data_IF_814280332104
#
_entry.id   IF_814280332104
#
_cell.length_a   1.000
_cell.length_b   1.000
_cell.length_c   1.000
_cell.angle_alpha   90.00
_cell.angle_beta   90.00
_cell.angle_gamma   90.00
#
_symmetry.space_group_name_H-M   'P 1'
#
loop_
_entity.id
_entity.type
_entity.pdbx_description
1 polymer ?
#
# COMPACT_ATOMS: atom_id res chain seq x y z
N UNK A 1 7.06 -13.52 -3.99
CA UNK A 1 7.06 -12.28 -4.01
C UNK A 1 5.79 -11.41 -3.73
N UNK A 2 5.06 -10.83 -2.99
CA UNK A 2 4.12 -10.65 -2.52
C UNK A 2 3.81 -8.91 -2.73
N UNK A 3 3.01 -8.44 -3.60
CA UNK A 3 2.42 -7.36 -3.94
C UNK A 3 1.06 -7.02 -3.53
N UNK A 4 0.23 -8.35 -3.83
CA UNK A 4 -1.11 -7.64 -3.79
C UNK A 4 -1.66 -7.11 -2.33
N UNK A 5 -2.54 -5.42 -2.53
CA UNK A 5 -2.49 -4.93 -1.22
C UNK A 5 -3.79 -4.17 -2.11
N UNK A 6 -4.70 -3.32 -0.78
CA UNK A 6 -5.65 -2.09 -1.35
C UNK A 6 -3.80 -0.92 -0.83
N UNK A 7 -4.26 -0.23 -2.16
CA UNK A 7 -3.24 0.86 -1.53
C UNK A 7 -3.12 2.87 -1.88
N UNK A 8 -4.86 2.55 -2.35
CA UNK A 8 -4.75 4.34 -2.28
C UNK A 8 -5.35 4.74 -1.43
N UNK A 9 -4.60 5.79 -0.74
CA UNK A 9 -4.61 6.70 0.50
C UNK A 9 -6.09 7.45 0.74
N UNK A 10 -6.53 8.11 -0.27
CA UNK A 10 -7.96 8.71 -0.36
C UNK A 10 -8.77 7.85 -0.11
N UNK A 11 -9.04 6.66 -0.64
CA UNK A 11 -9.85 5.47 -0.50
C UNK A 11 -10.32 4.76 1.06
N UNK A 12 -9.18 4.91 1.64
CA UNK A 12 -8.37 4.80 3.00
C UNK A 12 -9.23 5.57 4.60
N UNK A 13 -9.25 6.46 3.53
CA UNK A 13 -10.22 7.80 4.81
C UNK A 13 -11.78 7.63 4.13
N UNK A 14 -12.18 7.45 3.15
CA UNK A 14 -13.31 7.34 2.89
C UNK A 14 -14.21 5.39 3.39
N UNK A 15 -13.26 4.67 3.02
CA UNK A 15 -13.70 3.21 3.33
C UNK A 15 -11.77 2.56 4.21
N UNK A 16 -11.74 2.75 5.12
CA UNK A 16 -10.92 1.90 5.64
C UNK A 16 -10.98 0.48 6.29
N UNK A 17 -12.38 0.07 6.28
CA UNK A 17 -12.33 -1.15 6.62
C UNK A 17 -11.94 -2.29 5.33
N UNK A 18 -11.66 -2.36 4.70
CA UNK A 18 -11.30 -3.19 3.15
C UNK A 18 -9.62 -2.94 3.22
N UNK A 19 -9.05 -1.78 4.26
CA UNK A 19 -7.26 -1.88 4.12
C UNK A 19 -6.81 -2.78 5.01
N UNK A 20 -7.31 -3.24 6.14
CA UNK A 20 -6.74 -4.12 7.10
C UNK A 20 -7.51 -5.66 6.69
N UNK A 21 -8.62 -6.06 6.12
CA UNK A 21 -8.70 -7.41 5.17
C UNK A 21 -7.76 -7.78 3.60
N UNK A 22 -7.37 -6.81 3.52
CA UNK A 22 -6.33 -7.53 2.03
C UNK A 22 -5.16 -7.04 2.61
N UNK A 23 -4.74 -6.23 3.09
CA UNK A 23 -3.66 -6.25 3.83
C UNK A 23 -2.80 -6.91 4.83
N UNK A 24 -3.95 -6.97 5.63
CA UNK A 24 -3.40 -7.56 7.11
C UNK A 24 -4.02 -9.55 7.20
N UNK A 25 -5.16 -9.33 6.98
CA UNK A 25 -5.77 -10.61 7.02
C UNK A 25 -5.14 -11.69 5.46
N UNK A 26 -5.28 -10.88 4.86
CA UNK A 26 -4.81 -11.26 3.31
C UNK A 26 -3.50 -12.05 3.60
N UNK A 27 -2.17 -11.05 4.26
CA UNK A 27 -0.90 -11.16 4.16
C UNK A 27 -1.18 -12.55 4.84
N UNK A 28 -1.38 -12.29 6.37
CA UNK A 28 -1.48 -13.47 7.05
C UNK A 28 -1.78 -14.88 6.99
N UNK A 29 -3.07 -14.91 5.82
CA UNK A 29 -3.01 -16.37 5.16
C UNK A 29 -1.89 -16.69 4.06
N UNK A 30 -1.16 -15.72 3.21
CA UNK A 30 -0.16 -16.27 2.58
C UNK A 30 0.81 -16.51 3.99
N UNK A 31 0.81 -16.19 4.93
CA UNK A 31 1.93 -16.68 6.04
C UNK A 31 1.83 -18.07 6.45
N UNK A 32 0.13 -18.13 6.39
CA UNK A 32 -0.19 -19.48 6.71
C UNK A 32 0.30 -20.84 5.79
N UNK A 33 0.32 -20.09 4.48
CA UNK A 33 0.59 -21.08 3.48
C UNK A 33 1.83 -20.92 3.26
N UNK A 34 2.76 -19.93 3.55
CA UNK A 34 4.33 -20.13 3.21
C UNK A 34 4.51 -21.10 4.43
N UNK A 35 3.94 -21.15 5.27
CA UNK A 35 4.59 -22.34 6.56
C UNK A 35 4.01 -23.67 6.30
N UNK A 36 2.80 -23.35 5.70
CA UNK A 36 2.50 -25.52 5.49
C UNK A 36 3.45 -25.71 4.10
N UNK A 37 3.73 -25.39 3.45
CA UNK A 37 4.56 -25.70 2.20
C UNK A 37 5.90 -25.35 1.27
N UNK A 38 6.66 -25.71 2.53
CA UNK A 38 7.96 -25.47 2.58
C UNK A 38 8.35 -23.87 1.56
N UNK A 39 7.69 -23.25 1.37
CA UNK A 39 8.65 -22.02 0.79
C UNK A 39 9.77 -21.09 1.17
N UNK A 40 10.64 -21.12 0.63
CA UNK A 40 12.11 -20.57 0.58
C UNK A 40 12.58 -19.60 1.18
N UNK A 41 11.94 -18.69 0.86
CA UNK A 41 11.81 -17.38 0.35
C UNK A 41 10.48 -16.81 0.23
N UNK A 42 10.15 -16.04 1.15
CA UNK A 42 9.13 -15.00 1.17
C UNK A 42 9.49 -13.29 0.93
N UNK A 43 8.86 -12.84 0.25
CA UNK A 43 9.32 -11.17 -0.01
C UNK A 43 8.04 -10.50 0.37
N UNK A 44 7.98 -9.42 1.41
CA UNK A 44 7.00 -8.98 1.74
C UNK A 44 7.14 -7.30 0.96
N UNK A 45 6.25 -6.87 -0.26
CA UNK A 45 6.44 -5.81 -0.60
C UNK A 45 5.90 -4.60 0.26
N UNK A 46 6.24 -3.96 0.91
CA UNK A 46 5.42 -2.37 1.68
C UNK A 46 5.90 -0.91 1.61
N UNK A 47 5.94 -0.12 1.87
CA UNK A 47 5.96 1.59 2.12
C UNK A 47 6.58 2.04 3.14
N UNK A 48 7.45 2.96 2.12
CA UNK A 48 8.42 3.91 3.49
C UNK A 48 7.03 5.02 4.27
N UNK A 49 5.55 4.81 3.62
CA UNK A 49 4.35 5.28 4.50
C UNK A 49 4.81 5.08 6.08
N UNK A 50 4.89 3.73 6.21
CA UNK A 50 4.73 3.00 7.65
C UNK A 50 5.93 3.66 8.45
N UNK A 51 7.15 4.25 8.19
CA UNK A 51 7.62 5.18 9.02
C UNK A 51 7.04 6.52 9.34
N UNK A 52 5.92 7.03 8.33
CA UNK A 52 5.31 8.37 9.10
C UNK A 52 6.02 9.31 8.16
N UNK A 53 6.01 10.68 8.91
CA UNK A 53 6.50 12.12 8.33
C UNK A 53 7.91 12.22 8.72
N UNK A 54 8.69 12.37 7.96
CA UNK A 54 9.88 12.93 8.45
C UNK A 54 10.06 14.46 8.17
N UNK A 55 10.63 15.22 9.49
CA UNK A 55 10.72 16.36 9.70
C UNK A 55 11.92 17.04 8.07
N UNK A 56 11.81 18.37 7.90
CA UNK A 56 12.61 18.64 6.42
C UNK A 56 13.78 18.99 6.69
N UNK A 57 14.36 18.97 7.79
CA UNK A 57 15.99 19.17 8.70
C UNK A 57 16.40 17.84 8.81
N UNK A 58 15.39 16.71 9.16
CA UNK A 58 15.17 15.31 9.68
C UNK A 58 15.95 14.30 8.52
N UNK A 59 17.43 13.17 9.05
CA UNK A 59 17.79 12.41 8.84
C UNK A 59 16.97 11.61 7.65
N UNK A 60 17.57 10.88 6.84
CA UNK A 60 16.67 9.72 5.84
C UNK A 60 16.61 8.71 7.18
N UNK A 61 15.17 7.89 7.41
CA UNK A 61 15.23 6.71 7.90
C UNK A 61 15.93 6.01 7.56
N UNK A 62 16.52 4.79 8.45
CA UNK A 62 17.07 3.72 8.15
C UNK A 62 15.89 2.23 8.59
N UNK A 63 16.44 0.90 8.18
CA UNK A 63 15.46 -0.03 7.97
C UNK A 63 15.29 -0.45 10.10
N UNK A 64 15.73 0.15 11.09
CA UNK A 64 15.85 0.11 12.70
C UNK A 64 15.18 1.24 13.10
N UNK A 65 14.59 2.05 12.33
CA UNK A 65 13.35 3.43 12.46
C UNK A 65 12.38 3.26 13.14
N UNK A 66 11.50 3.40 13.93
CA UNK A 66 10.28 2.92 14.49
C UNK A 66 9.33 3.26 13.04
N UNK A 67 7.97 2.55 13.30
CA UNK A 67 7.05 2.67 12.52
C UNK A 67 5.40 3.87 13.35
N UNK A 68 5.75 4.44 12.58
CA UNK A 68 4.65 5.72 13.04
C UNK A 68 3.97 6.23 11.79
N UNK A 69 2.80 5.03 11.53
CA UNK A 69 2.08 5.66 10.42
C UNK A 69 0.71 6.31 10.73
N UNK A 70 0.80 7.51 9.61
CA UNK A 70 -0.07 8.80 9.76
C UNK A 70 -1.59 8.50 9.42
N UNK A 71 -1.49 7.39 8.34
CA UNK A 71 -3.02 7.32 7.67
C UNK A 71 -3.55 5.71 7.53
N UNK A 72 -4.58 5.35 7.28
CA UNK A 72 -5.40 4.02 7.90
C UNK A 72 -4.36 3.12 7.01
N UNK A 73 -4.30 3.55 5.27
CA UNK A 73 -3.64 2.52 5.06
C UNK A 73 -1.86 2.46 4.98
N UNK A 74 -1.65 3.19 5.46
CA UNK A 74 -0.25 2.83 6.13
C UNK A 74 0.34 2.25 7.32
N UNK A 75 -1.06 2.61 8.05
CA UNK A 75 -1.00 1.12 9.61
C UNK A 75 -1.40 -0.02 9.15
N UNK A 76 -2.39 -0.12 7.88
CA UNK A 76 -2.32 -1.49 7.42
C UNK A 76 -1.12 -2.38 6.97
N UNK A 77 -0.46 -1.56 6.59
CA UNK A 77 1.01 -2.07 5.45
C UNK A 77 1.97 -2.00 7.15
N UNK A 78 2.00 -1.42 7.59
CA UNK A 78 2.70 -1.60 8.68
C UNK A 78 2.16 -2.66 9.91
N UNK A 79 1.00 -3.08 10.06
CA UNK A 79 0.54 -4.31 10.90
C UNK A 79 0.86 -5.24 9.98
N UNK A 80 0.54 -5.40 8.78
CA UNK A 80 1.10 -6.84 7.77
C UNK A 80 2.34 -7.23 8.27
N UNK A 81 3.45 -5.67 8.43
CA UNK A 81 4.85 -6.15 8.08
C UNK A 81 4.64 -7.00 10.06
N UNK A 82 4.43 -6.37 11.07
CA UNK A 82 4.23 -6.82 12.47
C UNK A 82 3.95 -8.44 11.96
N UNK A 83 2.48 -9.23 11.42
CA UNK A 83 2.81 -9.99 11.50
C UNK A 83 3.32 -10.89 10.48
N UNK A 84 4.44 -10.84 9.47
CA UNK A 84 5.58 -11.18 9.12
C UNK A 84 6.45 -11.28 9.56
N UNK A 85 6.71 -10.12 11.14
CA UNK A 85 8.07 -10.19 11.84
C UNK A 85 7.44 -11.61 12.92
N UNK A 86 6.29 -11.80 13.35
CA UNK A 86 5.58 -12.26 13.97
C UNK A 86 6.15 -14.03 13.39
N UNK A 87 5.38 -13.98 12.76
CA UNK A 87 6.06 -15.67 11.85
C UNK A 87 7.21 -15.62 11.62
N UNK A 88 8.10 -14.80 11.23
CA UNK A 88 9.41 -15.29 11.03
C UNK A 88 10.22 -15.66 12.41
N UNK A 89 9.74 -15.09 13.73
CA UNK A 89 10.52 -15.16 14.77
C UNK A 89 9.73 -16.42 15.60
N UNK A 90 7.98 -16.76 15.07
CA UNK A 90 7.12 -17.98 15.86
C UNK A 90 7.67 -19.40 15.19
N UNK A 91 7.75 -18.91 13.46
CA UNK A 91 8.06 -20.16 12.73
C UNK A 91 8.96 -20.72 12.12
N UNK A 92 9.65 -19.62 12.26
CA UNK A 92 11.08 -19.94 11.06
C UNK A 92 10.82 -19.34 9.22
N UNK A 93 9.49 -18.59 9.28
CA UNK A 93 8.99 -18.42 7.56
C UNK A 93 10.20 -17.75 7.42
N UNK A 94 11.03 -17.81 5.71
CA UNK A 94 12.17 -17.06 5.59
C UNK A 94 11.80 -15.95 4.84
N UNK A 95 11.17 -15.07 5.85
CA UNK A 95 10.60 -13.98 4.91
C UNK A 95 11.73 -12.72 4.99
N UNK A 96 11.72 -11.62 3.87
CA UNK A 96 12.21 -10.24 3.62
C UNK A 96 11.18 -9.28 3.68
N UNK A 97 11.46 -8.50 3.97
CA UNK A 97 10.45 -6.81 3.77
C UNK A 97 11.20 -6.02 3.40
N UNK A 98 10.60 -5.40 2.10
CA UNK A 98 10.97 -4.93 1.00
C UNK A 98 10.00 -3.35 1.42
N UNK A 99 10.59 -2.20 1.75
CA UNK A 99 9.72 -0.49 1.84
C UNK A 99 10.22 0.47 0.54
N UNK A 100 9.19 0.71 -0.16
CA UNK A 100 9.61 1.47 -1.81
C UNK A 100 9.10 2.97 -1.23
N UNK A 101 10.47 3.79 -2.13
CA UNK A 101 9.47 5.15 -1.92
C UNK A 101 8.38 5.33 -3.01
N UNK A 102 7.44 6.19 -3.63
CA UNK A 102 6.64 6.27 -4.33
C UNK A 102 6.77 5.81 -5.75
N UNK A 103 6.77 4.34 -5.90
CA UNK A 103 6.94 3.73 -7.42
C UNK A 103 5.70 4.33 -8.44
N UNK A 104 6.41 5.21 -9.53
CA UNK A 104 5.94 5.60 -10.91
C UNK A 104 6.63 4.61 -12.22
N UNK A 105 5.20 5.00 -13.37
CA UNK A 105 5.66 4.13 -14.64
C UNK A 105 4.57 4.28 -15.49
N UNK A 106 4.56 3.62 -16.83
CA UNK A 106 3.59 3.09 -17.24
C UNK A 106 3.00 1.65 -16.24
N UNK A 107 1.40 1.74 -17.33
CA UNK A 107 0.82 0.59 -16.38
C UNK A 107 0.16 0.71 -14.71
N UNK A 108 0.66 2.29 -14.54
CA UNK A 108 0.18 3.13 -13.22
C UNK A 108 -1.20 3.03 -13.35
N UNK A 109 -2.39 2.63 -12.20
CA UNK A 109 -3.27 3.58 -12.51
C UNK A 109 -4.17 4.96 -12.51
N UNK A 110 -4.40 5.29 -13.05
CA UNK A 110 -4.68 6.83 -13.48
C UNK A 110 -5.44 7.42 -11.92
N UNK A 111 -5.16 6.82 -10.56
CA UNK A 111 -5.86 7.49 -9.78
C UNK A 111 -4.48 8.24 -9.24
N UNK A 112 -3.05 7.56 -9.07
CA UNK A 112 -1.90 8.24 -8.40
C UNK A 112 -1.80 9.38 -9.82
N UNK A 113 -1.02 10.32 -8.80
CA UNK A 113 -0.39 11.90 -9.15
C UNK A 113 0.09 11.98 -10.53
N UNK A 114 0.94 11.07 -11.32
CA UNK A 114 1.43 11.06 -12.36
C UNK A 114 0.56 10.43 -13.51
N UNK A 115 0.00 9.78 -13.07
CA UNK A 115 -0.88 9.16 -14.80
C UNK A 115 -2.31 9.83 -14.82
N UNK A 116 -2.55 9.96 -12.95
CA UNK A 116 -4.10 11.04 -13.21
C UNK A 116 -3.71 12.46 -14.06
N UNK A 117 -2.48 13.40 -13.94
CA UNK A 117 -2.38 14.34 -14.25
C UNK A 117 -1.82 14.26 -15.87
N UNK A 118 -1.44 13.25 -16.22
CA UNK A 118 -1.10 12.36 -17.51
C UNK A 118 -2.48 12.56 -18.52
N UNK A 119 -3.35 11.77 -17.58
CA UNK A 119 -4.71 11.62 -18.29
C UNK A 119 -5.95 12.87 -18.63
N UNK A 120 -5.32 13.62 -17.70
CA UNK A 120 -6.25 15.00 -17.05
C UNK A 120 -5.81 15.90 -18.67
N UNK A 121 -4.40 15.81 -18.71
CA UNK A 121 -3.87 17.19 -20.06
C UNK A 121 -4.09 16.70 -20.94
N UNK A 122 -4.08 14.89 -21.47
CA UNK A 122 -4.44 14.70 -22.57
C UNK A 122 -5.92 14.76 -22.96
N UNK A 123 -6.27 14.81 -21.60
CA UNK A 123 -8.19 15.63 -21.93
C UNK A 123 -8.32 16.81 -21.97
N UNK A 124 -7.04 17.83 -22.08
CA UNK A 124 -7.46 19.23 -22.14
C UNK A 124 -7.72 19.52 -20.69
N UNK A 125 -7.75 19.10 -19.75
CA UNK A 125 -8.15 19.43 -18.35
C UNK A 125 -7.26 20.07 -17.22
N UNK A 126 -7.41 21.25 -16.37
CA UNK A 126 -6.84 21.26 -16.12
C UNK A 126 -6.30 20.55 -14.60
N UNK A 127 -5.27 20.17 -14.00
CA UNK A 127 -4.20 19.33 -12.92
C UNK A 127 -5.36 19.62 -11.28
N UNK A 128 -5.76 19.01 -10.62
CA UNK A 128 -5.94 19.07 -9.59
C UNK A 128 -5.23 18.95 -8.21
N UNK A 129 -4.57 19.56 -7.89
CA UNK A 129 -3.51 20.28 -7.10
C UNK A 129 -4.09 20.33 -5.26
N UNK A 130 -4.01 19.20 -4.41
CA UNK A 130 -3.91 19.45 -3.02
C UNK A 130 -3.05 20.25 -2.32
N UNK A 131 -4.20 21.15 -1.52
CA UNK A 131 -3.32 21.95 -0.21
C UNK A 131 -2.86 23.08 -1.67
N UNK A 132 -1.25 23.63 -0.83
CA UNK A 132 -0.78 24.64 -1.43
C UNK A 132 0.50 24.06 -2.50
N UNK A 133 0.67 22.38 -2.48
CA UNK A 133 1.93 21.88 -3.51
C UNK A 133 3.11 21.57 -3.32
N UNK A 134 3.78 22.41 -1.88
CA UNK A 134 4.88 21.82 -1.03
C UNK A 134 5.32 20.78 -0.42
N UNK A 135 4.18 19.68 -0.56
CA UNK A 135 4.19 18.83 -0.27
C UNK A 135 5.38 17.87 -1.16
N UNK A 136 6.72 17.13 -0.61
CA UNK A 136 7.19 16.26 -1.71
C UNK A 136 7.31 15.04 -1.41
N UNK A 137 7.55 14.19 -2.75
CA UNK A 137 7.63 12.33 -2.21
C UNK A 137 9.03 12.31 -3.13
N UNK A 138 9.33 11.10 -3.02
CA UNK A 138 10.66 10.48 -3.46
C UNK A 138 9.98 9.56 -4.42
N UNK A 139 10.26 9.74 -5.46
CA UNK A 139 10.07 8.69 -7.24
C UNK A 139 10.82 8.18 -7.56
N UNK A 140 10.65 6.73 -7.88
CA UNK A 140 11.14 5.56 -8.25
C UNK A 140 10.63 5.30 -8.90
N UNK A 141 11.54 5.18 -10.39
CA UNK A 141 10.94 4.52 -11.57
C UNK A 141 10.68 3.15 -11.87
N UNK A 142 9.42 2.65 -12.11
CA UNK A 142 8.95 1.22 -11.76
C UNK A 142 10.10 0.37 -12.48
N UNK A 143 10.80 0.72 -13.42
CA UNK A 143 11.91 -0.18 -13.82
C UNK A 143 13.28 -0.40 -12.64
N UNK A 144 13.45 0.64 -12.16
CA UNK A 144 14.58 0.54 -11.22
C UNK A 144 14.05 -0.09 -9.61
N UNK A 145 12.66 -0.01 -9.71
CA UNK A 145 11.86 -0.72 -8.25
C UNK A 145 11.57 -2.21 -9.12
N UNK A 146 11.49 -2.67 -9.81
CA UNK A 146 11.74 -4.01 -10.29
C UNK A 146 13.34 -4.34 -10.41
N UNK A 147 13.99 -3.93 -10.62
CA UNK A 147 15.85 -4.06 -10.26
C UNK A 147 16.03 -4.38 -8.98
N UNK A 148 15.56 -3.41 -7.85
CA UNK A 148 15.58 -3.55 -6.41
C UNK A 148 14.90 -4.69 -6.01
N UNK A 149 13.80 -5.32 -6.70
CA UNK A 149 13.28 -6.19 -5.97
C UNK A 149 13.77 -7.79 -6.66
N UNK A 150 14.39 -7.52 -7.80
CA UNK A 150 15.17 -9.10 -8.32
C UNK A 150 16.40 -8.43 -7.53
N UNK A 151 17.62 -7.78 -7.36
CA UNK A 151 18.35 -7.68 -6.10
C UNK A 151 18.38 -8.23 -5.27
N UNK A 152 17.06 -8.13 -4.32
CA UNK A 152 16.64 -8.49 -3.08
C UNK A 152 16.19 -10.05 -3.19
N UNK A 153 15.62 -10.43 -4.23
CA UNK A 153 15.20 -12.23 -4.36
C UNK A 153 16.46 -12.61 -4.54
N UNK A 154 17.58 -12.01 -5.14
CA UNK A 154 18.69 -12.82 -5.71
C UNK A 154 19.92 -13.06 -4.32
N UNK A 155 19.76 -11.65 -3.88
CA UNK A 155 21.33 -11.49 -3.15
C UNK A 155 20.48 -11.01 -1.62
N UNK A 156 19.09 -10.47 -1.15
CA UNK A 156 18.98 -10.20 0.00
C UNK A 156 18.74 -11.38 0.74
N UNK A 157 19.19 -10.87 1.87
CA UNK A 157 18.60 -11.64 3.08
C UNK A 157 17.76 -12.29 3.66
N UNK A 158 17.67 -13.29 4.46
CA UNK A 158 16.18 -13.69 5.10
C UNK A 158 16.10 -13.01 6.21
N UNK A 159 14.97 -12.44 6.78
CA UNK A 159 14.88 -11.85 8.05
C UNK A 159 15.39 -10.38 7.92
N UNK A 160 15.80 -10.17 6.89
CA UNK A 160 16.26 -8.14 6.77
C UNK A 160 15.18 -7.47 6.10
N UNK A 161 15.16 -6.49 6.61
CA UNK A 161 14.33 -5.11 6.27
C UNK A 161 15.16 -4.52 4.61
N UNK A 162 15.03 -4.45 3.46
CA UNK A 162 15.68 -3.50 2.58
C UNK A 162 14.71 -2.19 2.41
N UNK A 163 15.27 -1.21 2.56
CA UNK A 163 14.36 0.51 2.30
C UNK A 163 15.17 0.95 0.50
N UNK A 164 14.25 0.67 -0.19
CA UNK A 164 14.35 0.93 -1.74
C UNK A 164 13.95 2.35 -2.05
N UNK A 165 14.99 3.58 -1.56
CA UNK A 165 14.87 5.16 -1.62
C UNK A 165 15.80 5.28 -2.77
N UNK A 166 14.59 6.21 -3.83
CA UNK A 166 14.92 7.32 -4.40
C UNK A 166 15.73 8.53 -4.24
N UNK A 167 16.65 9.37 -5.12
CA UNK A 167 17.27 10.63 -4.59
C UNK A 167 16.11 11.27 -4.90
N UNK A 168 15.40 11.14 -5.80
CA UNK A 168 14.57 12.36 -6.66
C UNK A 168 13.26 13.13 -5.67
N UNK A 169 13.81 14.06 -5.22
CA UNK A 169 12.47 14.10 -4.45
C UNK A 169 12.05 15.64 -4.85
N UNK A 170 10.35 15.26 -4.89
CA UNK A 170 9.87 16.51 -6.24
C UNK A 170 8.69 16.62 -5.65
N UNK A 171 8.01 17.91 -5.36
CA UNK A 171 7.05 18.57 -4.91
C UNK A 171 5.99 18.54 -5.73
N UNK A 172 4.73 18.52 -5.40
CA UNK A 172 3.77 17.85 -6.27
C UNK A 172 3.46 19.16 -7.46
N UNK A 173 4.46 20.83 -6.51
CA UNK A 173 4.54 21.96 -7.55
C UNK A 173 5.13 21.72 -8.50
N UNK A 174 6.45 21.23 -8.54
CA UNK A 174 7.30 21.17 -9.27
C UNK A 174 7.04 20.03 -10.62
N UNK A 175 6.01 18.88 -9.60
CA UNK A 175 5.69 17.49 -10.85
C UNK A 175 4.74 18.19 -12.20
N UNK A 176 3.84 19.07 -11.32
CA UNK A 176 2.31 19.61 -12.30
C UNK A 176 3.85 20.77 -13.64
N UNK A 177 4.73 21.28 -13.05
CA UNK A 177 5.12 21.99 -14.18
C UNK A 177 5.66 21.20 -15.26
N UNK A 178 6.20 20.13 -14.24
CA UNK A 178 7.41 18.95 -15.75
C UNK A 178 6.14 18.48 -15.94
N UNK A 179 5.23 17.97 -15.63
CA UNK A 179 4.22 17.62 -16.78
C UNK A 179 3.51 18.61 -17.59
N UNK A 180 2.88 19.69 -17.10
CA UNK A 180 3.19 20.80 -18.26
C UNK A 180 3.99 21.33 -19.26
N UNK A 181 5.27 20.62 -19.18
CA UNK A 181 6.43 20.89 -20.25
C UNK A 181 6.46 19.74 -21.13
N UNK A 182 5.98 18.63 -20.55
CA UNK A 182 6.10 17.48 -21.44
C UNK A 182 5.27 17.53 -22.76
N UNK A 183 3.77 18.46 -22.10
CA UNK A 183 2.44 18.34 -22.79
C UNK A 183 2.84 19.80 -23.71
N UNK A 184 4.12 20.57 -23.48
CA UNK A 184 4.21 21.99 -24.76
C UNK A 184 3.18 23.08 -24.27
N UNK A 185 3.14 23.11 -22.94
CA UNK A 185 1.82 24.01 -22.06
C UNK A 185 3.26 24.64 -21.21
N UNK A 186 2.79 26.55 -21.38
CA UNK A 186 3.61 27.38 -20.49
C UNK A 186 4.04 26.51 -19.47
N UNK A 187 5.20 26.75 -19.07
CA UNK A 187 5.10 26.35 -17.30
C UNK A 187 6.85 27.20 -16.98
N UNK A 188 6.85 28.03 -17.81
CA UNK A 188 8.80 29.25 -16.69
C UNK A 188 8.31 29.70 -15.84
N UNK A 189 6.76 30.20 -15.17
CA UNK A 189 6.87 30.97 -14.07
C UNK A 189 5.85 30.41 -13.53
N UNK A 190 5.46 30.57 -12.26
CA UNK A 190 4.09 30.09 -11.48
C UNK A 190 2.95 30.18 -11.61
N UNK A 191 2.90 31.48 -12.74
CA UNK A 191 1.79 32.10 -12.52
C UNK A 191 1.49 31.97 -14.36
N UNK A 192 2.42 30.98 -15.03
CA UNK A 192 1.53 29.90 -16.06
C UNK A 192 1.49 29.20 -15.65
N UNK A 193 2.12 28.54 -14.83
CA UNK A 193 1.37 26.85 -14.33
C UNK A 193 0.30 26.80 -13.65
N UNK A 194 -0.31 27.93 -12.84
CA UNK A 194 -1.28 28.31 -12.20
C UNK A 194 -2.41 28.02 -13.13
N UNK A 195 -2.45 28.71 -14.61
CA UNK A 195 -3.64 28.79 -15.53
C UNK A 195 -4.16 27.34 -15.71
N UNK A 196 -3.01 26.56 -15.27
CA UNK A 196 -3.30 24.88 -15.75
C UNK A 196 -3.54 24.02 -14.31
N UNK A 197 -3.63 24.61 -12.97
CA UNK A 197 -4.10 24.07 -11.80
C UNK A 197 -5.28 24.94 -11.41
N UNK A 198 -5.43 23.75 -10.49
CA UNK A 198 -7.06 24.01 -9.82
C UNK A 198 -6.64 23.55 -8.32
N UNK A 199 -6.81 24.42 -7.32
CA UNK A 199 -6.70 24.04 -5.68
C UNK A 199 -7.10 23.60 -4.95
N UNK A 200 -7.33 22.53 -4.68
CA UNK A 200 -8.47 21.56 -3.99
C UNK A 200 -8.30 21.52 -2.05
N UNK A 201 -9.07 21.34 -1.86
CA UNK A 201 -8.64 20.87 -0.55
C UNK A 201 -7.45 19.86 -0.02
N UNK A 202 -6.90 19.93 0.84
CA UNK A 202 -5.58 19.03 1.46
C UNK A 202 -6.07 17.82 2.02
N UNK A 203 -5.47 16.74 2.03
CA UNK A 203 -5.94 15.61 2.76
C UNK A 203 -5.70 15.50 3.97
N UNK A 204 -6.50 15.01 4.91
CA UNK A 204 -6.14 14.71 6.36
C UNK A 204 -5.02 14.33 6.87
N UNK A 205 -4.38 14.30 7.20
CA UNK A 205 -2.91 13.57 7.83
C UNK A 205 -2.11 13.70 6.62
N UNK A 206 -1.82 14.95 5.38
CA UNK A 206 -0.94 14.55 4.07
C UNK A 206 0.60 14.98 4.84
N UNK A 207 1.32 13.72 5.11
CA UNK A 207 2.79 13.77 5.43
C UNK A 207 3.15 14.70 4.61
N UNK A 208 4.42 15.51 5.22
CA UNK A 208 5.13 16.70 4.53
C UNK A 208 6.05 16.13 3.56
N UNK A 209 7.05 14.94 4.19
CA UNK A 209 7.55 14.41 3.47
C UNK A 209 8.24 12.81 3.66
N UNK A 210 8.67 11.85 3.45
CA UNK A 210 8.83 10.66 3.03
C UNK A 210 10.56 10.89 2.83
N UNK A 211 11.68 10.40 3.72
CA UNK A 211 12.74 9.73 3.54
C UNK A 211 13.28 8.62 3.82
N UNK A 212 13.56 8.00 3.14
CA UNK A 212 14.46 6.57 3.72
C UNK A 212 16.07 6.56 2.91
N UNK A 213 16.73 6.31 4.27
CA UNK A 213 17.87 5.58 3.44
C UNK A 213 18.24 4.03 2.98
N UNK A 214 18.45 4.03 1.72
CA UNK A 214 18.60 3.02 0.84
C UNK A 214 20.38 2.78 0.61
N UNK A 215 21.16 2.92 1.28
CA UNK A 215 22.65 2.33 2.00
C UNK A 215 22.44 0.52 1.72
N UNK A 216 21.76 0.15 2.69
CA UNK A 216 22.00 -1.32 3.12
C UNK A 216 21.89 -1.53 1.25
N UNK A 217 20.79 -1.80 0.64
CA UNK A 217 20.35 -2.41 -0.61
C UNK A 217 21.28 -2.05 -1.94
N UNK A 218 21.87 -0.62 -1.58
CA UNK A 218 23.05 -0.36 -2.83
C UNK A 218 24.72 -1.64 -1.88
N UNK A 219 24.92 -1.89 -0.86
CA UNK A 219 25.29 -2.99 -0.28
C UNK A 219 25.58 -4.14 -1.33
N UNK A 220 23.91 -4.43 -1.94
CA UNK A 220 23.27 -5.86 -2.74
C UNK A 220 24.10 -5.20 -3.92
N UNK A 221 24.62 -4.19 -4.49
CA UNK A 221 24.81 -3.83 -5.83
C UNK A 221 24.08 -3.28 -6.34
N UNK A 222 22.57 -3.14 -5.63
CA UNK A 222 21.69 -2.38 -6.54
C UNK A 222 21.86 -0.78 -6.57
N UNK A 223 21.72 -0.07 -7.93
CA UNK A 223 21.72 1.39 -7.94
C UNK A 223 20.81 2.09 -8.93
N UNK A 224 20.29 3.10 -8.29
CA UNK A 224 19.11 3.67 -9.27
C UNK A 224 19.64 4.13 -10.75
N UNK A 225 18.72 4.12 -11.65
CA UNK A 225 19.85 4.02 -12.95
C UNK A 225 19.48 4.85 -13.99
N UNK A 226 17.47 5.14 -14.05
CA UNK A 226 16.92 5.98 -14.34
C UNK A 226 16.54 7.60 -13.37
N UNK A 227 16.93 8.62 -14.40
CA UNK A 227 16.65 9.86 -14.16
C UNK A 227 15.30 10.39 -13.94
N UNK A 228 14.59 11.18 -12.95
CA UNK A 228 13.40 11.64 -12.66
C UNK A 228 12.95 11.97 -14.02
N UNK A 229 13.49 12.79 -15.20
CA UNK A 229 13.24 13.05 -16.22
C UNK A 229 13.18 12.27 -17.69
N UNK A 230 13.78 11.60 -17.49
CA UNK A 230 13.84 10.54 -18.28
C UNK A 230 12.86 9.21 -17.78
N UNK A 231 12.56 9.07 -17.16
CA UNK A 231 11.37 8.17 -16.12
C UNK A 231 10.01 8.76 -16.20
N UNK A 232 10.00 10.28 -16.20
CA UNK A 232 8.89 11.11 -16.34
C UNK A 232 8.15 11.02 -18.15
N UNK A 233 9.31 11.35 -18.68
CA UNK A 233 9.31 11.39 -19.89
C UNK A 233 8.61 10.06 -20.50
N UNK A 234 9.46 9.01 -20.49
CA UNK A 234 9.52 7.31 -20.74
C UNK A 234 7.89 7.54 -20.69
N UNK A 235 7.07 7.46 -18.99
CA UNK A 235 5.88 7.25 -18.27
C UNK A 235 4.92 8.40 -18.97
N UNK A 236 4.99 9.56 -19.54
CA UNK A 236 3.91 10.08 -20.16
C UNK A 236 3.90 9.88 -21.63
N UNK A 237 4.48 9.57 -22.46
CA UNK A 237 5.07 8.68 -23.52
C UNK A 237 3.83 7.48 -23.71
N UNK A 238 3.84 6.60 -22.74
CA UNK A 238 3.10 5.48 -22.36
C UNK A 238 1.41 5.79 -22.37
N UNK A 239 1.17 6.78 -21.83
CA UNK A 239 -0.05 7.44 -21.43
C UNK A 239 -0.73 7.83 -22.81
N UNK A 240 0.20 8.84 -23.47
CA UNK A 240 -0.07 9.32 -24.89
C UNK A 240 -0.39 8.09 -25.77
N UNK A 241 0.14 7.21 -25.81
CA UNK A 241 0.03 5.96 -26.68
C UNK A 241 -0.93 5.21 -26.63
N UNK A 242 -0.72 5.03 -25.26
CA UNK A 242 -1.93 3.60 -25.04
C UNK A 242 -2.79 4.22 -23.46
N UNK A 243 -3.01 4.98 -22.82
CA UNK A 243 -3.60 5.32 -21.65
C UNK A 243 -5.07 5.36 -21.91
N UNK A 244 -5.56 5.95 -23.24
CA UNK A 244 -6.83 6.27 -23.16
C UNK A 244 -7.43 4.67 -23.42
N UNK A 245 -6.88 4.18 -24.25
CA UNK A 245 -7.38 3.09 -24.70
C UNK A 245 -7.73 1.47 -23.45
N UNK A 246 -6.07 1.71 -22.90
CA UNK A 246 -5.67 0.80 -21.96
C UNK A 246 -6.58 0.83 -20.50
N UNK A 247 -6.88 2.00 -19.85
CA UNK A 247 -8.08 1.65 -19.00
C UNK A 247 -9.29 2.26 -19.34
N UNK A 248 -9.63 2.39 -20.80
CA UNK A 248 -11.32 2.72 -20.85
C UNK A 248 -11.74 3.91 -19.88
N UNK A 249 -13.25 3.94 -19.86
CA UNK A 249 -12.94 4.91 -19.32
C UNK A 249 -12.90 5.11 -17.88
N UNK A 250 -12.27 6.31 -17.03
CA UNK A 250 -12.17 6.40 -16.42
C UNK A 250 -12.09 7.64 -15.20
N UNK A 251 -13.15 8.21 -15.94
CA UNK A 251 -13.85 10.09 -15.58
C UNK A 251 -13.72 9.63 -13.95
N UNK A 252 -14.76 9.23 -13.19
CA UNK A 252 -14.67 9.36 -11.91
C UNK A 252 -13.69 9.19 -11.21
N UNK A 253 -12.32 8.58 -11.70
CA UNK A 253 -11.06 8.53 -11.46
C UNK A 253 -10.36 9.60 -10.86
N UNK A 254 -10.69 10.74 -12.05
CA UNK A 254 -9.99 11.83 -12.45
C UNK A 254 -10.58 12.96 -11.58
N UNK A 255 -10.97 12.78 -10.83
CA UNK A 255 -11.72 13.73 -9.93
C UNK A 255 -10.81 14.02 -8.73
N UNK A 256 -10.45 15.13 -8.16
CA UNK A 256 -9.35 15.40 -7.06
C UNK A 256 -9.63 14.27 -5.74
N UNK A 257 -10.74 13.82 -5.22
CA UNK A 257 -11.46 13.08 -3.93
C UNK A 257 -12.11 11.86 -5.06
N UNK A 258 -11.63 10.73 -5.58
CA UNK A 258 -12.38 9.77 -6.14
C UNK A 258 -13.24 9.08 -5.01
N UNK A 259 -14.37 8.96 -5.25
CA UNK A 259 -15.16 7.71 -4.13
C UNK A 259 -15.50 6.70 -4.97
N UNK A 260 -15.26 5.52 -4.16
CA UNK A 260 -15.77 3.85 -4.55
C UNK A 260 -17.00 3.88 -4.80
N UNK A 261 -17.96 3.82 -6.03
CA UNK A 261 -19.09 3.31 -5.76
C UNK A 261 -19.73 2.41 -4.79
N UNK A 262 -20.89 2.47 -4.51
CA UNK A 262 -21.80 1.59 -3.77
C UNK A 262 -21.42 0.01 -3.68
N UNK A 263 -21.57 -0.03 -5.08
CA UNK A 263 -21.92 -1.30 -5.95
C UNK A 263 -20.79 -2.02 -6.01
N UNK A 264 -19.40 -1.35 -6.01
CA UNK A 264 -18.07 -2.60 -6.19
C UNK A 264 -18.04 -2.68 -4.32
N UNK A 265 -18.40 -2.19 -3.06
CA UNK A 265 -18.38 -2.39 -1.94
C UNK A 265 -19.22 -4.01 -1.66
N UNK A 266 -20.66 -3.78 -2.12
CA UNK A 266 -21.15 -5.07 -2.41
C UNK A 266 -20.91 -6.58 -3.04
N UNK A 267 -20.48 -6.22 -4.20
CA UNK A 267 -19.51 -7.43 -4.62
C UNK A 267 -18.03 -7.36 -4.38
N UNK A 268 -17.24 -6.91 -3.76
CA UNK A 268 -16.04 -7.06 -2.88
C UNK A 268 -16.28 -7.87 -1.54
N UNK A 269 -17.42 -7.70 -0.88
CA UNK A 269 -18.20 -8.21 0.26
C UNK A 269 -18.55 -9.57 0.07
N UNK A 270 -19.19 -9.96 -1.20
CA UNK A 270 -19.62 -11.34 -1.08
C UNK A 270 -18.41 -11.92 -1.78
N UNK A 271 -16.91 -11.22 -2.60
CA UNK A 271 -16.03 -12.30 -3.01
C UNK A 271 -15.10 -12.62 -1.23
N UNK A 272 -15.20 -11.88 0.01
CA UNK A 272 -14.47 -11.77 0.57
C UNK A 272 -15.37 -12.70 1.57
N UNK A 273 -16.52 -13.04 1.61
CA UNK A 273 -17.74 -14.11 2.04
C UNK A 273 -16.66 -15.83 1.72
N UNK A 274 -17.30 -15.47 0.24
CA UNK A 274 -16.53 -16.49 -0.71
C UNK A 274 -15.15 -17.31 -0.26
N UNK A 275 -14.10 -16.28 -0.10
CA UNK A 275 -12.51 -17.28 0.41
C UNK A 275 -12.42 -17.50 1.91
N UNK A 276 -13.32 -16.55 2.81
CA UNK A 276 -13.69 -17.14 4.12
C UNK A 276 -14.42 -18.87 4.60
N UNK A 277 -15.47 -18.82 3.39
CA UNK A 277 -15.54 -19.98 3.88
C UNK A 277 -14.79 -21.56 3.77
N UNK A 278 -15.00 -21.87 4.90
CA UNK A 278 -13.67 -23.67 4.65
C UNK A 278 -14.48 -24.21 3.98
N UNK A 279 -13.67 -24.82 3.09
CA UNK A 279 -13.95 -25.94 2.31
C UNK A 279 -14.15 -27.86 3.20
N UNK A 280 -15.11 -27.90 2.47
CA UNK A 280 -15.82 -28.81 3.19
C UNK A 280 -15.49 -29.98 2.75
N UNK A 281 -14.83 -30.57 3.98
CA UNK A 281 -13.97 -31.40 4.37
C UNK A 281 -15.46 -32.92 3.96
N UNK A 282 -14.36 -33.60 2.91
CA UNK A 282 -15.37 -35.17 2.73
C UNK A 282 -15.31 -35.77 3.54
N UNK A 283 -16.24 -35.63 4.74
CA UNK A 283 -15.97 -37.06 5.58
C UNK A 283 -16.34 -38.16 4.84
N UNK A 284 -15.05 -39.21 4.81
CA UNK A 284 -15.62 -40.52 4.32
C UNK A 284 -15.96 -40.94 5.56
N UNK A 285 -17.19 -41.87 5.14
CA UNK A 285 -18.13 -43.08 6.17
C UNK A 285 -16.66 -43.98 7.43
N UNK A 286 -17.87 -44.05 8.34
CA UNK A 286 -18.31 -45.42 9.05
C UNK A 286 -17.02 -46.73 8.89
N UNK A 287 -16.49 -46.49 10.42
CA UNK A 287 -16.73 -47.48 11.88
C UNK A 287 -16.57 -47.02 13.18
N UNK A 288 -17.49 -47.42 13.58
CA UNK A 288 -18.59 -48.38 14.61
C UNK A 288 -17.65 -48.36 15.29
N UNK A 289 -18.16 -48.00 16.92
CA UNK A 289 -17.81 -48.47 18.36
C UNK A 289 -19.19 -48.08 18.82
N UNK A 290 -19.56 -49.24 19.77
CA UNK A 290 -21.05 -49.20 20.32
C UNK A 290 -21.37 -48.82 21.52
N UNK A 291 -22.35 -48.40 22.12
CA UNK A 291 -22.92 -47.70 23.10
C UNK A 291 -22.68 -48.74 24.06
N UNK A 292 -22.03 -48.01 25.55
CA UNK A 292 -22.81 -48.45 26.95
C UNK A 292 -23.27 -47.36 28.18
N UNK A 293 -24.26 -47.51 28.08
CA UNK A 293 -24.96 -46.39 29.31
C UNK A 293 -24.33 -47.19 30.63
N UNK A 294 -24.68 -46.18 31.77
CA UNK A 294 -24.69 -46.37 33.33
C UNK A 294 -23.95 -45.95 34.15
N UNK A 295 -24.48 -44.54 34.42
CA UNK A 295 -23.99 -43.96 35.82
C UNK A 295 -23.64 -44.59 36.88
N UNK A 296 -23.76 -43.79 38.40
CA UNK A 296 -24.12 -42.22 38.87
C UNK A 296 -23.01 -41.60 39.80
N UNK A 297 -23.29 -39.93 39.86
CA UNK A 297 -23.59 -38.88 40.76
C UNK A 297 -22.24 -38.69 40.83
N UNK A 298 -22.11 -37.28 41.33
CA UNK A 298 -22.20 -36.54 42.32
C UNK A 298 -21.94 -34.98 41.94
N UNK A 299 -22.89 -34.40 42.62
CA UNK A 299 -23.18 -32.95 43.04
C UNK A 299 -21.60 -31.79 43.42
N UNK A 300 -22.05 -31.16 42.80
CA UNK A 300 -21.34 -29.20 43.28
C UNK A 300 -21.49 -28.49 42.78
N UNK A 301 -22.86 -27.72 43.47
CA UNK A 301 -22.80 -26.45 42.80
C UNK A 301 -21.79 -25.10 43.50
N UNK A 302 -22.27 -24.22 42.48
CA UNK A 302 -21.48 -22.72 42.84
C UNK A 302 -20.95 -22.12 41.69
N UNK A 303 -21.21 -20.64 41.50
CA UNK A 303 -21.96 -19.88 41.88
C UNK A 303 -22.04 -18.74 40.61
N UNK A 304 -23.38 -18.17 40.67
CA UNK A 304 -23.83 -17.33 39.51
C UNK A 304 -23.25 -16.20 39.49
N UNK A 305 -23.59 -15.67 38.62
CA UNK A 305 -23.60 -14.09 37.73
C UNK A 305 -22.48 -13.05 38.33
N UNK A 306 -22.04 -12.80 37.29
CA UNK A 306 -22.50 -10.95 36.22
C UNK A 306 -22.24 -10.71 34.78
N UNK A 307 -23.41 -10.53 34.41
CA UNK A 307 -23.24 -9.94 33.16
C UNK A 307 -23.93 -9.13 32.96
N UNK A 308 -23.47 -7.40 33.46
CA UNK A 308 -23.62 -6.28 33.38
C UNK A 308 -22.64 -5.20 33.92
N UNK A 309 -21.78 -4.64 32.82
CA UNK A 309 -21.06 -3.28 33.12
C UNK A 309 -20.13 -2.90 31.69
N UNK A 310 -20.93 -3.32 30.98
CA UNK A 310 -19.65 -2.20 29.36
C UNK A 310 -21.12 -1.49 28.84
N UNK A 311 -21.59 -0.85 29.65
CA UNK A 311 -22.71 0.44 28.71
C UNK A 311 -22.62 1.50 29.62
N UNK A 312 -21.56 2.00 30.03
CA UNK A 312 -21.85 3.32 30.96
C UNK A 312 -20.44 4.17 30.90
N UNK A 313 -20.14 4.73 29.71
CA UNK A 313 -19.03 5.42 29.82
C UNK A 313 -18.92 6.35 28.57
N UNK A 314 -20.22 7.05 27.74
CA UNK A 314 -20.14 8.19 27.39
C UNK A 314 -21.35 8.66 27.86
N UNK A 315 -20.96 9.68 28.27
CA UNK A 315 -21.90 11.48 28.35
C UNK A 315 -21.40 11.84 29.87
N UNK A 316 -19.98 12.52 29.75
CA UNK A 316 -19.62 13.84 30.67
C UNK A 316 -18.69 14.28 29.80
#
# INVERSE_FOLDING_TARGET
MHFAAQTHVDLSFGNSNDFPSTNVVGTHALLECVKSHGVNKFIHVSTDEVYGEVKDDGKDLLEDALLLPTNPYAASKAAAEMYVEAYRKSFQVPAIVVRSNNVYGPHQFPEKVIPKFSMLLQRGQQLSLHGDGTHTRRYLYAGDAADAFDTILHKGQVGQVYNVGSSDEISNFTLCSMLLGQFGLSNETKEEVYKHVVHCEDRPFNDHRYAVDGSKLKQLGWQQNTTFADGLSTTVDWYRKYGGKWWGDISDRLTPFPTVPPEEHIERAKDTELAISPARSKKNGKRGFDEVEGSPEIKRRRENDHMDSVLGAIKA
#
